data_IF_066758047869
#
_entry.id   IF_066758047869
#
_cell.length_a   1.000
_cell.length_b   1.000
_cell.length_c   1.000
_cell.angle_alpha   90.00
_cell.angle_beta   90.00
_cell.angle_gamma   90.00
#
_symmetry.space_group_name_H-M   'P 1'
#
loop_
_entity.id
_entity.type
_entity.pdbx_description
1 polymer ?
#
# COMPACT_ATOMS: atom_id res chain seq x y z
N UNK A 1 -9.65 60.88 14.35
CA UNK A 1 -11.22 59.57 15.12
C UNK A 1 -10.65 59.00 16.16
N UNK A 2 -10.71 58.87 17.15
CA UNK A 2 -10.63 58.42 18.34
C UNK A 2 -11.31 57.59 18.85
N UNK A 3 -11.20 55.86 18.82
CA UNK A 3 -11.94 55.13 18.97
C UNK A 3 -11.98 54.40 20.46
N UNK A 4 -12.72 54.82 21.73
CA UNK A 4 -13.04 54.43 22.78
C UNK A 4 -13.40 53.12 23.02
N UNK A 5 -12.14 51.96 24.04
CA UNK A 5 -12.66 50.53 23.61
C UNK A 5 -13.55 50.58 25.29
N UNK A 6 -14.48 50.59 25.67
CA UNK A 6 -15.08 50.48 26.73
C UNK A 6 -15.95 48.94 26.62
N UNK A 7 -15.75 48.15 27.26
CA UNK A 7 -16.76 47.53 28.33
C UNK A 7 -16.54 46.28 28.87
N UNK A 8 -15.95 46.43 29.98
CA UNK A 8 -15.87 44.85 31.02
C UNK A 8 -17.35 44.30 31.40
N UNK A 9 -17.19 43.40 31.33
CA UNK A 9 -18.63 42.39 31.22
C UNK A 9 -18.38 41.03 32.01
N UNK A 10 -17.81 41.06 33.23
CA UNK A 10 -18.16 40.20 34.40
C UNK A 10 -19.74 39.25 34.29
N UNK A 11 -19.78 37.99 33.78
CA UNK A 11 -21.10 37.15 34.34
C UNK A 11 -20.44 35.98 35.19
N UNK A 12 -21.42 35.83 36.17
CA UNK A 12 -21.04 34.91 36.74
C UNK A 12 -21.47 32.93 36.54
N UNK A 13 -20.42 32.32 37.15
CA UNK A 13 -20.92 30.89 37.77
C UNK A 13 -22.41 30.15 37.39
N UNK A 14 -22.13 29.36 36.51
CA UNK A 14 -23.51 28.64 36.63
C UNK A 14 -22.75 26.91 36.92
N UNK A 15 -22.66 26.44 37.60
CA UNK A 15 -21.97 24.85 38.09
C UNK A 15 -23.40 24.15 37.65
N UNK A 16 -22.90 23.09 36.55
CA UNK A 16 -23.52 22.07 36.24
C UNK A 16 -23.06 21.12 37.24
N UNK A 17 -24.20 20.01 37.68
CA UNK A 17 -24.17 18.64 38.53
C UNK A 17 -23.19 17.94 37.72
N UNK A 18 -21.97 16.80 38.20
CA UNK A 18 -21.59 15.82 37.78
C UNK A 18 -23.08 14.63 37.82
N UNK A 19 -22.81 14.41 36.82
CA UNK A 19 -24.20 12.98 36.29
C UNK A 19 -22.78 11.48 36.23
N UNK A 20 -22.56 11.35 37.45
CA UNK A 20 -22.43 9.90 37.67
C UNK A 20 -23.31 9.04 36.73
N UNK A 21 -23.09 8.43 35.62
CA UNK A 21 -23.43 7.56 34.82
C UNK A 21 -23.08 6.14 35.49
N UNK A 22 -23.54 5.30 36.28
CA UNK A 22 -23.12 3.75 36.29
C UNK A 22 -23.61 3.24 35.38
N UNK A 23 -22.55 2.53 34.21
CA UNK A 23 -23.23 1.92 33.33
C UNK A 23 -23.14 0.30 33.99
N UNK A 24 -24.49 -0.04 33.74
CA UNK A 24 -24.47 -1.60 34.27
C UNK A 24 -24.18 -2.17 33.17
N UNK A 25 -22.93 -3.04 33.24
CA UNK A 25 -22.29 -3.62 32.20
C UNK A 25 -23.51 -4.97 31.86
N UNK A 26 -24.09 -4.83 30.83
CA UNK A 26 -25.25 -6.04 30.98
C UNK A 26 -24.25 -7.35 30.48
N UNK A 27 -23.43 -8.19 30.86
CA UNK A 27 -23.14 -9.70 30.45
C UNK A 27 -23.90 -10.54 29.66
N UNK A 28 -23.67 -10.30 28.07
CA UNK A 28 -23.64 -10.35 27.03
C UNK A 28 -23.56 -12.78 27.02
N UNK A 29 -25.13 -12.77 27.22
CA UNK A 29 -25.11 -14.27 27.00
C UNK A 29 -24.12 -15.25 26.38
N UNK A 30 -23.63 -16.12 26.07
CA UNK A 30 -22.62 -16.97 25.32
C UNK A 30 -23.61 -17.13 24.37
N UNK A 31 -23.05 -17.00 23.49
CA UNK A 31 -23.97 -17.47 22.26
C UNK A 31 -24.10 -18.84 21.96
N UNK A 32 -25.69 -19.46 21.26
CA UNK A 32 -25.97 -20.57 21.69
C UNK A 32 -25.16 -21.75 20.89
N UNK A 33 -24.79 -22.81 21.32
CA UNK A 33 -23.85 -23.91 20.31
C UNK A 33 -24.62 -23.93 18.81
N UNK A 34 -23.72 -23.76 18.38
CA UNK A 34 -23.95 -24.73 16.81
C UNK A 34 -24.74 -26.13 16.84
N UNK A 35 -25.84 -26.03 16.23
CA UNK A 35 -25.69 -27.15 16.23
C UNK A 35 -26.10 -27.37 14.35
N UNK A 36 -25.40 -28.77 14.24
CA UNK A 36 -25.30 -29.32 12.29
C UNK A 36 -26.43 -29.15 11.94
N UNK A 37 -27.00 -28.57 11.27
CA UNK A 37 -27.99 -29.16 10.15
C UNK A 37 -27.93 -30.39 9.40
N UNK A 38 -28.71 -30.96 9.98
CA UNK A 38 -29.18 -32.45 9.28
C UNK A 38 -29.74 -32.30 7.89
N UNK A 39 -29.22 -32.70 6.70
CA UNK A 39 -30.10 -32.38 5.45
C UNK A 39 -29.28 -32.08 4.08
N UNK A 40 -28.19 -31.81 4.23
CA UNK A 40 -27.58 -31.99 2.66
C UNK A 40 -26.36 -32.86 2.45
N UNK A 41 -27.36 -33.56 1.87
CA UNK A 41 -26.29 -34.58 1.15
C UNK A 41 -25.34 -34.49 0.03
N UNK A 42 -24.07 -34.26 -0.02
CA UNK A 42 -23.39 -33.70 -0.81
C UNK A 42 -23.63 -34.56 -2.22
N UNK A 43 -23.67 -33.80 -3.60
CA UNK A 43 -23.67 -33.58 -4.99
C UNK A 43 -22.63 -34.76 -5.30
N UNK A 44 -23.29 -35.56 -5.49
CA UNK A 44 -22.39 -36.96 -6.53
C UNK A 44 -21.80 -36.39 -7.97
N UNK A 45 -20.31 -37.15 -7.87
CA UNK A 45 -19.54 -37.43 -9.34
C UNK A 45 -19.83 -36.26 -10.25
N UNK A 46 -18.62 -36.29 -10.89
CA UNK A 46 -18.19 -35.90 -12.29
C UNK A 46 -16.87 -35.90 -12.39
N UNK A 47 -16.28 -36.89 -12.10
CA UNK A 47 -14.93 -36.94 -12.49
C UNK A 47 -14.21 -38.59 -12.57
N UNK A 48 -14.35 -38.73 -14.00
CA UNK A 48 -14.20 -39.61 -14.70
C UNK A 48 -14.22 -39.40 -16.64
N UNK A 49 -13.58 -38.43 -17.21
CA UNK A 49 -13.30 -38.50 -18.43
C UNK A 49 -11.37 -37.68 -19.10
N UNK A 50 -10.72 -38.25 -17.87
CA UNK A 50 -9.23 -37.28 -18.31
C UNK A 50 -8.43 -38.81 -18.12
N UNK A 51 -8.86 -39.89 -18.58
CA UNK A 51 -7.79 -40.86 -18.54
C UNK A 51 -7.93 -42.07 -19.58
N UNK A 52 -7.68 -41.13 -20.56
CA UNK A 52 -7.80 -41.92 -21.92
C UNK A 52 -7.14 -41.09 -23.04
N UNK A 53 -6.16 -40.49 -22.59
CA UNK A 53 -5.12 -40.37 -24.03
C UNK A 53 -3.80 -40.60 -23.40
N UNK A 54 -3.28 -41.75 -22.97
CA UNK A 54 -1.83 -41.95 -23.15
C UNK A 54 -1.67 -43.36 -23.53
N UNK A 55 -1.85 -43.81 -24.77
CA UNK A 55 -1.37 -44.54 -25.58
C UNK A 55 -1.05 -44.19 -26.78
N UNK A 56 -0.37 -43.09 -27.49
CA UNK A 56 0.19 -43.54 -29.11
C UNK A 56 1.99 -42.78 -28.59
N UNK A 57 2.74 -44.32 -28.52
CA UNK A 57 4.13 -44.28 -28.57
C UNK A 57 4.70 -45.05 -29.79
N UNK A 58 4.89 -44.29 -30.94
CA UNK A 58 5.72 -45.03 -31.95
C UNK A 58 5.38 -43.91 -33.48
N UNK A 59 6.30 -43.86 -34.07
CA UNK A 59 7.95 -43.50 -34.42
C UNK A 59 8.56 -42.62 -35.10
N UNK A 60 9.19 -41.77 -34.89
CA UNK A 60 10.22 -40.72 -35.79
C UNK A 60 11.38 -40.48 -35.31
N UNK A 61 11.79 -41.92 -35.13
CA UNK A 61 13.40 -41.34 -35.13
C UNK A 61 13.94 -40.55 -36.27
N UNK A 62 13.85 -38.80 -35.64
CA UNK A 62 14.90 -38.09 -36.44
C UNK A 62 16.59 -38.04 -35.64
N UNK A 63 17.36 -38.77 -36.46
CA UNK A 63 18.69 -38.63 -36.44
C UNK A 63 19.26 -37.45 -37.06
N UNK A 64 19.15 -36.67 -35.32
CA UNK A 64 19.50 -35.40 -35.53
C UNK A 64 21.34 -35.50 -35.52
N UNK A 65 22.37 -35.16 -36.14
CA UNK A 65 23.96 -35.67 -35.75
C UNK A 65 24.09 -34.53 -34.77
N UNK A 66 24.30 -34.86 -33.80
CA UNK A 66 24.87 -33.85 -32.83
C UNK A 66 26.80 -34.02 -33.00
N UNK A 67 26.64 -32.52 -33.47
CA UNK A 67 27.84 -31.74 -33.70
C UNK A 67 27.60 -31.30 -32.14
N UNK A 68 28.97 -31.40 -30.81
CA UNK A 68 29.10 -30.93 -29.89
C UNK A 68 29.40 -29.72 -30.53
N UNK A 69 28.41 -28.22 -29.86
CA UNK A 69 29.31 -27.15 -30.04
C UNK A 69 30.15 -26.89 -29.07
N UNK A 70 31.07 -25.76 -29.22
CA UNK A 70 32.47 -25.57 -29.04
C UNK A 70 31.89 -25.18 -27.83
N UNK A 71 32.41 -25.86 -26.69
CA UNK A 71 32.33 -24.51 -25.44
C UNK A 71 33.06 -23.39 -25.49
N UNK A 72 33.65 -22.88 -26.36
CA UNK A 72 34.44 -21.81 -25.76
C UNK A 72 33.13 -20.45 -26.74
N UNK A 73 33.05 -19.27 -26.36
CA UNK A 73 31.96 -18.57 -26.63
C UNK A 73 30.47 -18.74 -26.64
N UNK A 74 30.19 -18.84 -25.48
CA UNK A 74 29.15 -18.47 -24.27
C UNK A 74 29.28 -16.83 -24.30
N UNK A 75 29.36 -15.88 -25.49
CA UNK A 75 29.41 -14.53 -25.06
C UNK A 75 29.06 -13.71 -23.43
N UNK A 76 30.09 -13.39 -22.89
CA UNK A 76 29.63 -13.05 -21.31
C UNK A 76 28.47 -12.03 -21.59
N UNK A 77 27.34 -12.66 -20.47
CA UNK A 77 26.20 -11.37 -20.30
C UNK A 77 26.85 -9.99 -20.46
N UNK A 78 26.35 -8.88 -20.86
CA UNK A 78 26.77 -7.55 -21.31
C UNK A 78 27.27 -7.41 -19.85
N UNK A 79 28.29 -6.47 -19.14
CA UNK A 79 28.51 -6.25 -17.55
C UNK A 79 26.80 -5.84 -17.17
N UNK A 80 25.93 -6.01 -16.31
CA UNK A 80 24.77 -5.24 -15.64
C UNK A 80 25.20 -4.09 -15.64
N UNK A 81 24.35 -3.59 -16.51
CA UNK A 81 25.00 -1.48 -16.46
C UNK A 81 24.30 -1.33 -15.31
N UNK A 82 24.99 -1.01 -13.99
CA UNK A 82 24.58 0.06 -12.37
C UNK A 82 23.77 1.20 -13.27
N UNK A 83 22.56 0.74 -13.03
CA UNK A 83 21.58 2.00 -12.85
C UNK A 83 21.95 3.27 -12.40
N UNK A 84 22.83 3.90 -12.75
CA UNK A 84 23.23 5.18 -12.03
C UNK A 84 22.00 6.23 -11.74
N UNK A 85 21.28 6.67 -10.70
CA UNK A 85 20.13 7.54 -10.28
C UNK A 85 20.91 8.75 -11.49
N UNK A 86 19.24 9.73 -12.13
CA UNK A 86 19.74 10.41 -13.42
C UNK A 86 20.40 11.75 -12.55
N UNK A 87 20.77 12.51 -13.11
CA UNK A 87 21.59 13.76 -12.91
C UNK A 87 20.66 14.72 -11.96
N UNK A 88 21.04 14.90 -10.99
CA UNK A 88 20.07 16.49 -9.93
C UNK A 88 19.48 17.35 -11.04
N UNK A 89 18.70 17.24 -10.77
CA UNK A 89 17.77 18.47 -11.83
C UNK A 89 17.35 18.19 -13.50
N UNK A 90 17.13 16.72 -13.74
CA UNK A 90 16.35 16.22 -14.17
C UNK A 90 14.91 16.64 -14.31
N UNK A 91 14.45 16.93 -15.54
CA UNK A 91 12.62 16.83 -15.80
C UNK A 91 12.05 15.52 -15.10
N UNK A 92 12.72 14.67 -14.42
CA UNK A 92 12.08 13.07 -14.18
C UNK A 92 11.52 13.22 -13.02
N UNK A 93 9.84 13.14 -13.35
CA UNK A 93 9.21 13.51 -12.09
C UNK A 93 9.20 11.58 -11.50
N UNK A 94 10.01 11.17 -10.82
CA UNK A 94 9.72 9.77 -10.21
C UNK A 94 8.32 9.62 -9.21
N UNK A 95 7.86 8.74 -9.61
CA UNK A 95 6.46 8.21 -8.17
C UNK A 95 6.89 7.44 -7.51
N UNK A 96 6.07 7.46 -5.80
CA UNK A 96 6.35 6.48 -4.94
C UNK A 96 4.76 6.00 -4.37
N UNK A 97 4.81 4.87 -4.90
CA UNK A 97 3.00 4.25 -4.38
C UNK A 97 3.37 2.97 -3.04
N UNK A 98 2.51 3.39 -2.13
CA UNK A 98 2.45 2.70 -0.89
C UNK A 98 1.07 2.05 -0.45
N UNK A 99 0.84 0.98 -0.04
CA UNK A 99 -0.16 0.98 0.17
C UNK A 99 0.42 0.11 2.07
N UNK A 100 -1.14 0.53 2.17
CA UNK A 100 -0.65 0.36 3.84
C UNK A 100 -2.29 -0.49 4.39
N UNK A 101 -2.13 -1.25 5.18
CA UNK A 101 -3.54 -1.90 5.96
C UNK A 101 -3.17 -2.31 7.21
N UNK A 102 -4.16 -2.81 8.11
CA UNK A 102 -4.26 -3.34 9.35
C UNK A 102 -3.35 -4.90 8.83
N UNK A 103 -2.96 -5.24 9.66
CA UNK A 103 -1.82 -6.26 9.16
C UNK A 103 -2.39 -7.70 9.45
N UNK A 104 -3.83 -7.87 10.34
CA UNK A 104 -4.84 -9.29 10.13
C UNK A 104 -5.02 -9.34 9.02
N UNK A 105 -5.01 -8.66 7.39
CA UNK A 105 -5.23 -8.74 6.14
C UNK A 105 -4.30 -9.32 5.48
N UNK A 106 -4.47 -10.59 5.12
CA UNK A 106 -4.33 -10.85 4.31
C UNK A 106 -4.36 -10.49 2.48
N UNK A 107 -2.69 -10.22 1.57
CA UNK A 107 -3.65 -9.30 0.76
C UNK A 107 -4.15 -10.30 -0.71
N UNK A 108 -4.05 -12.00 -0.55
CA UNK A 108 -5.08 -12.33 -1.13
C UNK A 108 -6.20 -12.42 -1.48
N UNK A 109 -6.66 -11.75 -0.12
CA UNK A 109 -8.05 -11.73 -0.01
C UNK A 109 -8.67 -10.57 0.75
N UNK A 110 -7.86 -9.32 1.21
CA UNK A 110 -8.36 -8.10 1.80
C UNK A 110 -9.50 -7.86 2.42
N UNK A 111 -9.00 -8.62 3.71
CA UNK A 111 -10.46 -8.49 4.56
C UNK A 111 -10.23 -7.28 6.01
N UNK A 112 -9.18 -6.57 5.93
CA UNK A 112 -9.21 -5.71 6.48
C UNK A 112 -10.25 -4.28 6.27
N UNK A 113 -10.83 -4.00 7.35
CA UNK A 113 -11.73 -2.67 7.68
C UNK A 113 -11.55 -1.66 6.64
N UNK A 114 -10.16 -1.10 6.22
CA UNK A 114 -9.81 -0.12 5.41
C UNK A 114 -8.53 -0.61 4.66
N UNK A 115 -8.18 -0.03 3.66
CA UNK A 115 -7.19 -0.29 2.76
C UNK A 115 -6.97 1.45 2.82
N UNK A 116 -5.02 1.89 3.11
CA UNK A 116 -4.98 2.83 2.33
C UNK A 116 -3.91 3.04 1.13
N UNK A 117 -3.96 3.61 -0.14
CA UNK A 117 -3.04 3.37 -0.70
C UNK A 117 -2.51 5.17 -0.66
N UNK A 118 -1.25 5.57 -0.44
CA UNK A 118 -0.77 6.15 -1.41
C UNK A 118 -0.05 6.50 -2.20
N UNK A 119 0.22 7.92 -2.76
CA UNK A 119 0.37 8.48 -4.48
C UNK A 119 1.64 9.40 -4.24
N UNK A 120 2.68 9.75 -3.79
CA UNK A 120 4.12 10.85 -3.83
C UNK A 120 4.54 10.99 -5.38
N UNK A 121 4.70 12.21 -5.45
CA UNK A 121 5.36 12.21 -7.00
C UNK A 121 6.57 13.27 -6.36
N UNK A 122 8.00 13.26 -6.91
CA UNK A 122 8.80 14.03 -6.54
C UNK A 122 9.82 14.09 -7.51
N UNK A 123 10.95 15.08 -7.53
CA UNK A 123 11.63 15.62 -8.59
C UNK A 123 12.85 15.15 -8.58
N UNK A 124 13.36 14.65 -7.08
CA UNK A 124 14.72 14.15 -6.41
C UNK A 124 14.43 13.03 -5.68
N UNK A 125 14.08 11.83 -6.44
CA UNK A 125 14.30 10.47 -5.60
C UNK A 125 15.22 10.31 -5.04
N UNK A 126 16.08 10.09 -5.60
CA UNK A 126 17.41 9.80 -4.87
C UNK A 126 18.04 10.34 -3.69
N UNK A 127 17.88 11.96 -3.30
CA UNK A 127 18.03 12.67 -2.40
C UNK A 127 16.42 12.34 -1.44
N UNK A 128 15.69 11.84 -1.59
CA UNK A 128 14.62 12.12 -0.71
C UNK A 128 14.73 10.45 0.15
N UNK A 129 15.38 9.41 -1.13
CA UNK A 129 15.66 8.23 -0.41
C UNK A 129 16.92 8.05 0.61
N UNK A 130 17.99 9.00 0.23
CA UNK A 130 19.17 9.36 1.24
C UNK A 130 19.05 10.09 2.85
N UNK A 131 18.14 11.00 2.45
CA UNK A 131 17.63 12.04 3.26
C UNK A 131 16.49 12.04 4.32
N UNK A 132 15.88 10.82 3.78
CA UNK A 132 14.43 10.10 4.44
C UNK A 132 13.51 10.83 3.66
N UNK A 133 12.46 10.06 3.65
CA UNK A 133 11.27 10.15 3.28
C UNK A 133 10.18 10.19 4.50
N UNK A 134 9.88 11.64 5.27
CA UNK A 134 9.04 11.93 6.36
C UNK A 134 7.82 12.44 5.91
N UNK A 135 6.62 12.18 6.34
CA UNK A 135 4.98 12.63 6.44
C UNK A 135 4.24 12.13 7.40
N UNK A 136 3.50 13.41 7.97
CA UNK A 136 2.62 13.34 9.14
C UNK A 136 1.50 13.77 8.76
N UNK A 137 0.73 14.01 9.85
CA UNK A 137 -0.73 14.45 9.68
C UNK A 137 -0.60 16.25 9.46
N UNK A 138 0.85 17.07 9.74
CA UNK A 138 0.79 18.21 9.31
C UNK A 138 1.21 18.38 8.02
N UNK A 139 1.94 17.51 7.28
CA UNK A 139 1.96 17.56 5.67
C UNK A 139 0.40 17.43 4.80
N UNK A 140 -0.87 17.37 5.36
CA UNK A 140 -2.11 17.10 4.72
C UNK A 140 -2.66 18.68 4.65
N UNK A 141 -3.41 18.66 3.55
CA UNK A 141 -3.64 20.10 3.18
C UNK A 141 -5.47 19.95 3.47
N UNK A 142 -6.23 20.85 4.00
CA UNK A 142 -7.27 20.65 4.65
C UNK A 142 -8.06 21.21 3.50
N UNK A 143 -7.86 21.82 1.87
CA UNK A 143 -9.26 21.54 1.40
C UNK A 143 -9.09 20.80 0.13
N UNK A 144 -8.33 19.46 0.24
CA UNK A 144 -7.58 18.99 -0.50
C UNK A 144 -8.80 17.42 -1.27
N UNK A 145 -9.58 17.18 -0.35
CA UNK A 145 -10.33 15.63 -0.41
C UNK A 145 -11.10 15.89 -1.72
N UNK A 146 -11.05 14.17 -1.81
CA UNK A 146 -12.70 13.98 -2.72
C UNK A 146 -13.40 12.69 -2.50
N UNK A 147 -14.16 12.02 -2.70
CA UNK A 147 -14.78 10.53 -2.48
C UNK A 147 -14.40 9.62 -3.45
N UNK A 148 -13.97 9.17 -4.25
CA UNK A 148 -13.63 9.00 -5.68
C UNK A 148 -12.89 7.48 -5.72
N UNK A 149 -13.39 6.52 -5.74
CA UNK A 149 -12.95 4.64 -5.40
C UNK A 149 -12.53 4.65 -6.61
N UNK A 150 -11.35 3.80 -6.82
CA UNK A 150 -10.81 3.45 -7.86
C UNK A 150 -10.94 2.30 -8.32
N UNK A 151 -11.07 1.78 -9.65
CA UNK A 151 -11.65 0.06 -10.09
C UNK A 151 -10.97 -0.68 -9.19
N UNK A 152 -9.96 -0.75 -9.35
CA UNK A 152 -8.78 -1.65 -8.18
C UNK A 152 -9.69 -2.04 -6.91
N UNK A 153 -9.85 -0.68 -5.95
CA UNK A 153 -10.50 -1.02 -4.86
C UNK A 153 -11.99 -1.63 -4.72
N UNK A 154 -12.71 -1.53 -5.75
CA UNK A 154 -13.87 -1.95 -6.10
C UNK A 154 -14.10 -3.43 -6.10
N UNK A 155 -12.52 -3.99 -6.66
CA UNK A 155 -12.73 -5.21 -7.17
C UNK A 155 -12.78 -6.13 -5.87
N UNK A 156 -11.79 -5.25 -4.49
CA UNK A 156 -11.76 -5.92 -3.16
C UNK A 156 -13.21 -5.55 -2.00
N UNK A 157 -14.01 -5.05 -2.81
CA UNK A 157 -15.26 -5.02 -2.25
C UNK A 157 -15.35 -3.26 -1.27
N UNK A 158 -14.99 -2.73 -1.49
CA UNK A 158 -14.62 -1.41 -1.11
C UNK A 158 -15.57 -0.45 -1.89
N UNK A 159 -16.36 0.20 -0.54
CA UNK A 159 -17.59 0.91 -1.13
C UNK A 159 -17.80 2.41 -0.78
N UNK A 160 -16.74 2.78 -0.12
CA UNK A 160 -16.43 4.58 0.31
C UNK A 160 -15.05 4.81 0.10
N UNK A 161 -14.38 5.99 -0.11
CA UNK A 161 -13.14 6.41 -0.39
C UNK A 161 -13.34 8.13 -0.17
N UNK A 162 -11.82 7.85 0.94
CA UNK A 162 -11.84 9.39 1.83
C UNK A 162 -10.23 10.07 0.78
N UNK A 163 -10.15 10.84 0.26
CA UNK A 163 -8.75 11.64 -0.33
C UNK A 163 -8.43 12.38 0.60
N UNK A 164 -7.01 13.26 0.65
CA UNK A 164 -6.14 13.51 1.12
C UNK A 164 -5.00 13.68 0.57
N UNK A 165 -5.22 15.27 0.08
CA UNK A 165 -3.66 15.58 -0.31
C UNK A 165 -2.70 16.10 0.61
N UNK A 166 -1.12 15.98 0.28
CA UNK A 166 -0.22 16.27 0.86
C UNK A 166 1.06 16.18 0.15
N UNK A 167 1.75 17.28 0.49
CA UNK A 167 2.88 18.18 0.18
C UNK A 167 4.03 18.08 1.51
N UNK A 168 4.98 17.99 0.83
CA UNK A 168 6.55 18.81 1.52
C UNK A 168 6.33 20.18 2.23
N UNK A 169 6.93 20.00 3.44
CA UNK A 169 7.31 21.66 3.80
C UNK A 169 8.73 21.46 4.33
N UNK A 170 9.29 22.66 4.56
CA UNK A 170 10.38 22.92 4.97
C UNK A 170 11.63 22.89 3.84
N UNK A 171 12.60 22.85 4.17
CA UNK A 171 13.81 22.81 3.60
C UNK A 171 14.50 21.37 2.59
N UNK A 172 13.74 20.41 2.86
CA UNK A 172 13.74 18.80 2.91
C UNK A 172 13.80 18.93 1.15
N UNK A 173 13.78 17.58 0.92
CA UNK A 173 13.27 17.64 -0.84
C UNK A 173 11.87 17.21 -0.63
N UNK A 174 11.70 18.05 -2.07
CA UNK A 174 10.05 18.57 -2.42
C UNK A 174 9.37 17.47 -2.56
N UNK A 175 8.16 17.14 -2.34
CA UNK A 175 7.39 16.23 -2.64
C UNK A 175 5.68 16.20 -2.55
N UNK A 176 4.83 16.00 -3.32
CA UNK A 176 3.49 15.91 -3.11
C UNK A 176 2.78 14.98 -3.53
N UNK A 177 1.39 14.59 -2.77
CA UNK A 177 1.12 13.02 -2.67
C UNK A 177 -0.67 13.52 -2.49
N UNK A 178 -0.71 11.89 -2.79
CA UNK A 178 -2.46 12.04 -2.01
C UNK A 178 -2.56 10.56 -1.12
N UNK A 179 -3.59 10.86 -0.18
CA UNK A 179 -3.57 9.50 0.51
C UNK A 179 -5.02 9.05 0.24
N UNK A 180 -5.18 8.04 -0.48
CA UNK A 180 -6.53 7.81 -0.28
C UNK A 180 -6.99 6.67 0.53
N UNK A 181 -8.36 6.07 1.52
CA UNK A 181 -8.41 5.69 2.34
C UNK A 181 -9.57 5.17 1.80
N UNK A 182 -9.81 3.98 1.45
CA UNK A 182 -10.78 2.96 1.04
C UNK A 182 -11.71 1.95 2.28
N UNK A 183 -12.99 1.83 2.30
CA UNK A 183 -13.39 1.10 3.24
C UNK A 183 -14.58 0.70 3.11
N UNK A 184 -15.48 -0.63 3.37
CA UNK A 184 -15.90 -1.12 3.40
C UNK A 184 -17.31 -0.52 3.91
N UNK A 185 -17.27 -0.17 5.00
CA UNK A 185 -18.51 0.78 5.43
C UNK A 185 -17.80 2.39 5.96
N UNK A 186 -18.91 3.40 5.92
CA UNK A 186 -18.39 4.57 6.21
C UNK A 186 -18.48 5.13 7.63
N UNK A 187 -18.57 4.30 8.07
CA UNK A 187 -18.48 4.50 9.58
C UNK A 187 -16.74 4.34 9.95
N UNK A 188 -15.99 3.54 9.33
CA UNK A 188 -14.69 2.85 9.06
C UNK A 188 -14.14 4.36 9.00
N UNK A 189 -14.49 4.94 7.61
CA UNK A 189 -13.82 6.42 7.40
C UNK A 189 -14.01 7.29 8.55
N UNK A 190 -15.05 7.26 8.51
CA UNK A 190 -15.53 8.72 10.01
C UNK A 190 -14.75 8.46 11.49
N UNK A 191 -14.21 7.40 11.63
CA UNK A 191 -13.19 6.94 12.84
C UNK A 191 -12.16 6.94 12.39
N UNK A 192 -11.52 6.44 11.09
CA UNK A 192 -10.06 6.84 10.61
C UNK A 192 -9.23 8.22 10.44
N UNK A 193 -8.37 8.27 11.56
CA UNK A 193 -7.47 9.32 11.41
C UNK A 193 -6.11 9.05 10.65
N UNK A 194 -5.42 9.96 10.42
CA UNK A 194 -3.96 9.54 9.27
C UNK A 194 -2.98 8.87 10.41
N UNK A 195 -2.91 9.11 11.71
CA UNK A 195 -1.99 9.00 12.61
C UNK A 195 -2.26 7.18 12.83
N UNK A 196 -3.33 6.97 12.21
CA UNK A 196 -3.70 5.40 12.25
C UNK A 196 -2.25 4.63 11.11
N UNK A 197 -2.07 5.36 10.36
CA UNK A 197 -1.01 5.17 9.31
C UNK A 197 0.72 5.14 10.25
N UNK A 198 1.28 4.12 9.67
CA UNK A 198 2.59 3.44 10.10
C UNK A 198 3.07 2.91 9.13
N UNK A 199 4.71 2.83 9.62
CA UNK A 199 5.17 2.77 8.49
C UNK A 199 5.27 0.82 8.64
N UNK A 200 5.28 -0.01 9.84
CA UNK A 200 5.00 -1.83 10.38
C UNK A 200 3.75 -1.63 9.78
N UNK A 201 2.56 -1.17 9.21
CA UNK A 201 1.54 -1.28 8.29
C UNK A 201 1.85 -1.08 7.08
N UNK A 202 2.74 -0.78 6.62
CA UNK A 202 3.35 -1.11 4.68
C UNK A 202 3.03 -2.40 4.38
N UNK A 203 2.44 -3.01 3.87
CA UNK A 203 2.76 -4.44 3.38
C UNK A 203 3.32 -4.08 1.73
N UNK A 204 2.97 -3.25 0.90
CA UNK A 204 3.46 -3.16 -0.40
C UNK A 204 4.23 -1.31 -0.30
N UNK A 205 5.00 -1.50 -1.43
CA UNK A 205 6.04 0.13 -1.17
C UNK A 205 6.78 -0.16 -2.87
N UNK A 206 6.56 0.03 -3.69
CA UNK A 206 7.42 0.62 -5.10
C UNK A 206 7.81 2.42 -4.88
N UNK A 207 9.19 1.96 -5.73
CA UNK A 207 9.55 3.82 -5.87
C UNK A 207 10.31 3.43 -7.47
N UNK A 208 9.42 4.69 -8.33
CA UNK A 208 9.80 4.16 -9.93
C UNK A 208 10.78 5.96 -10.29
N UNK A 209 11.63 5.96 -11.11
CA UNK A 209 12.29 6.51 -11.68
C UNK A 209 11.90 6.89 -13.55
N UNK A 210 11.95 7.99 -14.01
CA UNK A 210 11.45 8.34 -15.10
C UNK A 210 10.05 8.56 -15.35
N UNK A 211 10.08 9.08 -17.02
CA UNK A 211 9.05 9.46 -17.36
C UNK A 211 8.38 8.38 -18.56
N UNK A 212 7.02 7.90 -18.75
CA UNK A 212 6.44 7.31 -19.99
C UNK A 212 6.97 6.22 -20.00
N UNK A 213 7.74 5.22 -21.12
CA UNK A 213 8.55 3.89 -20.92
C UNK A 213 9.46 3.95 -20.34
N UNK A 214 10.05 5.15 -20.25
CA UNK A 214 11.45 5.07 -19.52
C UNK A 214 11.61 4.78 -17.84
N UNK A 215 10.05 4.60 -17.26
CA UNK A 215 9.64 4.56 -16.11
C UNK A 215 10.66 3.36 -15.57
N UNK A 216 11.57 3.02 -14.64
CA UNK A 216 12.28 2.31 -13.74
C UNK A 216 11.59 1.98 -12.45
N UNK A 217 11.38 0.63 -12.27
CA UNK A 217 11.56 0.46 -10.84
C UNK A 217 12.65 0.00 -9.83
N UNK A 218 13.45 1.48 -8.91
CA UNK A 218 14.54 1.34 -8.39
C UNK A 218 14.42 1.13 -6.81
N UNK A 219 13.12 1.20 -6.16
CA UNK A 219 12.94 0.05 -5.25
C UNK A 219 11.49 -0.62 -4.84
N UNK A 220 11.61 -1.74 -4.43
CA UNK A 220 10.67 -2.59 -4.11
C UNK A 220 10.55 -2.67 -2.97
N UNK A 221 9.38 -3.11 -2.08
CA UNK A 221 8.86 -3.70 -0.84
C UNK A 221 7.93 -4.85 -0.67
N UNK A 222 7.60 -6.01 -0.57
CA UNK A 222 6.18 -6.54 -0.50
C UNK A 222 6.62 -7.57 0.95
N UNK A 223 5.93 -7.49 1.93
CA UNK A 223 5.60 -7.60 3.52
C UNK A 223 5.63 -9.45 2.84
N UNK A 224 5.03 -9.80 2.17
CA UNK A 224 4.78 -10.66 1.45
C UNK A 224 5.98 -12.12 1.02
N UNK A 225 6.55 -11.07 -0.38
CA UNK A 225 7.16 -11.87 -1.15
C UNK A 225 9.11 -11.12 -0.66
N UNK A 226 9.42 -11.29 0.40
CA UNK A 226 10.72 -11.02 0.90
C UNK A 226 12.17 -11.34 -0.04
N UNK A 227 11.31 -11.91 -1.06
CA UNK A 227 12.81 -12.66 -2.17
C UNK A 227 13.16 -11.23 -2.90
N UNK A 228 11.72 -10.88 -3.57
CA UNK A 228 11.86 -9.46 -4.26
C UNK A 228 11.36 -8.26 -3.74
N UNK A 229 11.96 -8.02 -3.18
CA UNK A 229 12.26 -6.87 -2.03
C UNK A 229 13.60 -6.37 -2.78
N UNK A 230 13.85 -4.96 -3.30
CA UNK A 230 15.43 -4.47 -3.40
C UNK A 230 15.22 -2.86 -3.73
N UNK A 231 16.65 -2.30 -3.42
CA UNK A 231 16.70 -1.52 -3.48
C UNK A 231 18.12 -1.34 -4.56
N UNK A 232 17.80 -0.67 -5.55
CA UNK A 232 18.81 -0.50 -6.72
C UNK A 232 19.93 0.54 -6.52
N UNK A 233 19.80 1.86 -5.76
CA UNK A 233 20.42 2.37 -6.09
C UNK A 233 21.51 2.95 -4.46
N UNK A 234 21.04 1.88 -3.16
CA UNK A 234 21.08 1.80 -2.25
C UNK A 234 22.07 0.43 -1.59
N UNK A 235 21.53 -0.21 -2.48
CA UNK A 235 21.56 -2.28 -2.29
C UNK A 235 21.03 -1.92 -0.92
N UNK A 236 21.67 -2.72 0.64
CA UNK A 236 21.65 -3.24 1.65
C UNK A 236 21.02 -1.72 2.55
N UNK A 237 21.46 -0.79 1.96
CA UNK A 237 21.46 0.68 3.22
C UNK A 237 20.17 0.63 3.76
N UNK A 238 20.05 0.69 5.35
CA UNK A 238 18.90 1.09 5.77
C UNK A 238 18.21 2.60 5.58
N UNK A 239 16.96 2.60 4.80
CA UNK A 239 16.58 4.17 4.79
C UNK A 239 15.83 4.89 5.57
N UNK A 240 15.61 6.15 5.71
CA UNK A 240 15.33 6.86 7.26
C UNK A 240 13.65 6.92 6.59
N UNK A 241 12.44 7.49 7.50
CA UNK A 241 11.02 7.40 7.54
C UNK A 241 10.76 6.40 7.26
N UNK A 242 9.80 6.83 6.04
CA UNK A 242 9.02 5.92 5.58
C UNK A 242 9.16 5.11 4.63
N UNK A 243 10.58 4.25 4.55
CA UNK A 243 10.76 3.41 3.93
C UNK A 243 11.00 2.01 4.42
N UNK A 244 10.14 1.33 4.44
CA UNK A 244 10.56 -0.47 4.71
C UNK A 244 11.94 -0.78 4.73
N UNK A 245 12.52 -1.76 5.21
CA UNK A 245 13.40 -2.65 4.35
C UNK A 245 13.25 -3.40 3.74
N UNK A 246 13.47 -3.07 2.85
CA UNK A 246 13.31 -4.32 1.49
C UNK A 246 13.94 -5.75 2.17
#
# INVERSE_FOLDING_TARGET
MRFDFGFLGKMPGLCLPARTRHAKRRESAPPPAYQPIEGTEPPTTKTDKLRRLSHDFSTLTMRRRRGKPKEDEIPKPPPRREEQPPPPGSDVTSLILMDIAPREAAPEYYRGEWLACLEFTTRDLPRLMAEGFFWDEGNVVPEGGGQELRQYEQQFGFRHARVFRCKSGGDGPEWTGTIRVSARELRVLTEFEIGMLSVDLVFRMEATCGTGERRQKVYQYSAQEGEKNFNAWYDEAVLKGWWPWP
#
